data_IF_268098322434
#
_entry.id   IF_268098322434
#
_cell.length_a   1.000
_cell.length_b   1.000
_cell.length_c   1.000
_cell.angle_alpha   90.00
_cell.angle_beta   90.00
_cell.angle_gamma   90.00
#
_symmetry.space_group_name_H-M   'P 1'
#
loop_
_entity.id
_entity.type
_entity.pdbx_description
1 polymer ?
#
# COMPACT_ATOMS: atom_id res chain seq x y z
N UNK A 1 52.60 49.88 41.35
CA UNK A 1 51.45 48.37 41.86
C UNK A 1 50.70 49.21 40.54
N UNK A 2 49.80 50.00 40.05
CA UNK A 2 48.97 49.94 39.58
C UNK A 2 48.67 49.78 38.06
N UNK A 3 49.24 49.29 37.21
CA UNK A 3 50.32 49.25 35.59
C UNK A 3 49.68 47.70 35.98
N UNK A 4 49.71 46.63 36.60
CA UNK A 4 49.68 45.19 36.95
C UNK A 4 48.17 45.18 37.11
N UNK A 5 47.13 45.84 37.58
CA UNK A 5 45.96 45.74 37.74
C UNK A 5 44.86 46.42 36.43
N UNK A 6 45.41 47.08 35.92
CA UNK A 6 44.76 48.09 34.74
C UNK A 6 45.23 46.41 33.14
N UNK A 7 46.58 45.92 33.51
CA UNK A 7 46.29 44.93 32.49
C UNK A 7 45.55 43.54 32.80
N UNK A 8 45.32 43.06 34.21
CA UNK A 8 44.73 42.01 34.28
C UNK A 8 43.15 42.63 33.89
N UNK A 9 42.55 43.87 34.11
CA UNK A 9 41.48 44.00 34.00
C UNK A 9 41.54 43.43 32.46
N UNK A 10 42.13 43.95 31.60
CA UNK A 10 41.66 43.95 30.07
C UNK A 10 41.89 42.70 29.92
N UNK A 11 42.74 41.70 30.34
CA UNK A 11 43.11 40.36 30.00
C UNK A 11 41.56 39.47 30.16
N UNK A 12 40.90 39.58 31.73
CA UNK A 12 39.69 39.14 31.78
C UNK A 12 38.91 39.48 30.87
N UNK A 13 38.57 41.27 30.57
CA UNK A 13 37.67 41.56 29.63
C UNK A 13 37.93 40.42 28.18
N UNK A 14 39.36 40.38 27.46
CA UNK A 14 39.42 39.64 26.08
C UNK A 14 38.73 38.34 26.53
N UNK A 15 39.01 37.65 27.81
CA UNK A 15 38.98 36.16 27.82
C UNK A 15 37.40 36.16 27.78
N UNK A 16 36.78 37.39 28.30
CA UNK A 16 34.86 36.99 28.35
C UNK A 16 34.65 37.49 27.24
N UNK A 17 35.31 38.16 26.47
CA UNK A 17 34.82 38.39 25.03
C UNK A 17 34.88 37.01 23.80
N UNK A 18 36.23 36.20 24.69
CA UNK A 18 36.43 35.08 23.71
C UNK A 18 35.39 33.89 24.03
N UNK A 19 34.61 33.78 24.98
CA UNK A 19 33.75 32.98 25.48
C UNK A 19 32.53 33.36 24.84
N UNK A 20 31.97 34.35 24.24
CA UNK A 20 31.12 34.70 23.94
C UNK A 20 30.47 34.25 22.25
N UNK A 21 31.91 34.01 21.70
CA UNK A 21 32.25 33.36 19.66
C UNK A 21 31.49 32.32 19.75
N UNK A 22 31.18 31.56 21.01
CA UNK A 22 30.83 29.54 20.75
C UNK A 22 29.66 29.52 20.71
N UNK A 23 28.47 30.16 20.23
CA UNK A 23 26.97 29.78 20.22
C UNK A 23 27.17 29.32 18.76
N UNK A 24 27.31 28.35 17.97
CA UNK A 24 26.95 28.14 17.14
C UNK A 24 25.60 27.49 16.81
N UNK A 25 24.69 28.37 16.82
CA UNK A 25 23.02 27.92 16.78
C UNK A 25 23.36 27.15 15.84
N UNK A 26 23.51 25.65 15.51
CA UNK A 26 23.16 24.77 14.47
C UNK A 26 21.96 24.77 14.42
N UNK A 27 21.86 25.29 13.23
CA UNK A 27 20.81 25.68 12.06
C UNK A 27 20.47 24.03 12.18
N UNK A 28 19.81 23.00 12.58
CA UNK A 28 19.19 21.75 12.54
C UNK A 28 18.69 22.11 10.99
N UNK A 29 18.83 22.13 9.52
CA UNK A 29 18.57 22.18 8.43
C UNK A 29 17.46 20.89 8.00
N UNK A 30 16.09 21.37 8.54
CA UNK A 30 15.11 20.60 8.38
C UNK A 30 15.37 20.12 6.42
N UNK A 31 15.62 19.01 6.41
CA UNK A 31 16.00 17.89 5.70
C UNK A 31 14.50 17.61 4.64
N UNK A 32 13.80 17.25 4.07
CA UNK A 32 12.31 17.01 3.45
C UNK A 32 13.07 15.93 2.40
N UNK A 33 12.92 14.68 2.49
CA UNK A 33 12.57 13.80 1.51
C UNK A 33 11.16 13.34 0.92
N UNK A 34 10.91 12.96 -0.38
CA UNK A 34 9.82 12.30 -0.45
C UNK A 34 9.79 11.14 -1.62
N UNK A 35 7.87 10.52 -1.19
CA UNK A 35 8.21 8.86 -1.55
C UNK A 35 6.64 8.64 -1.99
N UNK A 36 6.63 7.98 -3.19
CA UNK A 36 5.53 7.40 -4.11
C UNK A 36 5.39 6.27 -3.49
N UNK A 37 4.11 6.44 -2.33
CA UNK A 37 3.84 4.99 -1.53
C UNK A 37 3.37 3.97 -2.84
N UNK A 38 2.67 4.31 -3.99
CA UNK A 38 1.91 3.10 -5.05
C UNK A 38 3.15 3.12 -6.15
N UNK A 39 3.82 3.63 -6.19
CA UNK A 39 5.20 3.15 -6.70
C UNK A 39 5.76 2.34 -6.18
N UNK A 40 5.94 2.72 -4.58
CA UNK A 40 6.63 1.37 -3.61
C UNK A 40 6.36 0.38 -3.79
N UNK A 41 5.05 0.26 -3.61
CA UNK A 41 4.25 -0.80 -3.35
C UNK A 41 4.01 -1.56 -4.62
N UNK A 42 4.08 -0.82 -5.65
CA UNK A 42 3.56 -1.53 -7.03
C UNK A 42 4.66 -1.96 -7.64
N UNK A 43 6.47 -0.93 -7.14
CA UNK A 43 6.94 -1.80 -8.11
C UNK A 43 8.24 -2.78 -6.92
N UNK A 44 7.67 -2.84 -5.77
CA UNK A 44 8.33 -3.78 -4.86
C UNK A 44 8.17 -5.33 -5.22
N UNK A 45 8.75 -6.49 -4.86
CA UNK A 45 8.89 -7.82 -5.23
C UNK A 45 7.61 -8.44 -4.45
N UNK A 46 7.01 -7.48 -3.23
CA UNK A 46 5.89 -8.36 -2.26
C UNK A 46 4.72 -7.46 -3.32
N UNK A 47 4.68 -6.22 -3.50
CA UNK A 47 3.73 -5.86 -4.32
C UNK A 47 3.17 -6.47 -5.98
N UNK A 48 4.43 -6.72 -6.38
CA UNK A 48 4.37 -7.69 -7.91
C UNK A 48 3.69 -8.77 -7.64
N UNK A 49 3.79 -9.58 -6.37
CA UNK A 49 3.46 -11.00 -6.26
C UNK A 49 1.89 -10.60 -6.01
N UNK A 50 1.54 -9.97 -5.35
CA UNK A 50 0.23 -9.22 -4.79
C UNK A 50 -0.88 -9.29 -5.95
N UNK A 51 -0.18 -8.32 -6.77
CA UNK A 51 -0.99 -7.31 -8.11
C UNK A 51 -0.85 -9.14 -8.71
N UNK A 52 0.09 -9.71 -8.79
CA UNK A 52 -0.29 -11.30 -10.17
C UNK A 52 -0.95 -11.73 -9.21
N UNK A 53 -1.45 -12.50 -7.86
CA UNK A 53 -2.14 -12.98 -7.80
C UNK A 53 -3.69 -12.54 -7.73
N UNK A 54 -3.61 -10.97 -7.06
CA UNK A 54 -4.95 -10.56 -7.42
C UNK A 54 -5.08 -10.71 -9.40
N UNK A 55 -4.44 -10.88 -9.99
CA UNK A 55 -5.09 -11.08 -11.68
C UNK A 55 -5.20 -11.98 -12.06
N UNK A 56 -4.39 -12.98 -11.36
CA UNK A 56 -4.80 -14.39 -12.05
C UNK A 56 -6.13 -14.85 -11.08
N UNK A 57 -6.69 -14.74 -9.81
CA UNK A 57 -7.75 -15.17 -9.25
C UNK A 57 -8.81 -14.16 -10.06
N UNK A 58 -8.52 -12.62 -10.30
CA UNK A 58 -9.65 -12.21 -11.31
C UNK A 58 -10.04 -12.73 -12.67
N UNK A 59 -9.09 -13.51 -13.16
CA UNK A 59 -8.66 -14.45 -14.25
C UNK A 59 -9.79 -15.25 -13.98
N UNK A 60 -9.54 -16.06 -13.19
CA UNK A 60 -10.20 -17.66 -12.84
C UNK A 60 -11.63 -17.02 -12.73
N UNK A 61 -11.74 -16.15 -11.88
CA UNK A 61 -13.42 -15.92 -10.85
C UNK A 61 -14.37 -15.37 -12.31
N UNK A 62 -13.77 -14.66 -13.66
CA UNK A 62 -14.11 -14.03 -14.69
C UNK A 62 -14.43 -15.41 -15.40
N UNK A 63 -13.68 -16.54 -15.96
CA UNK A 63 -13.49 -17.37 -16.49
C UNK A 63 -15.49 -18.30 -15.85
N UNK A 64 -15.05 -18.09 -14.69
CA UNK A 64 -16.10 -18.69 -13.82
C UNK A 64 -17.63 -18.37 -14.23
N UNK A 65 -17.32 -17.05 -14.31
CA UNK A 65 -18.56 -16.14 -14.22
C UNK A 65 -18.99 -16.32 -15.97
N UNK A 66 -18.52 -16.08 -16.57
CA UNK A 66 -18.88 -16.68 -18.07
C UNK A 66 -19.38 -17.84 -18.31
N UNK A 67 -18.95 -18.98 -18.04
CA UNK A 67 -19.18 -20.77 -17.52
C UNK A 67 -20.87 -20.48 -16.84
N UNK A 68 -21.18 -19.70 -15.98
CA UNK A 68 -22.24 -20.12 -15.44
C UNK A 68 -23.82 -19.48 -16.22
N UNK A 69 -22.67 -18.01 -16.49
CA UNK A 69 -23.94 -17.19 -17.33
C UNK A 69 -24.56 -18.23 -18.63
N UNK A 70 -23.20 -19.39 -19.02
CA UNK A 70 -23.98 -19.83 -20.49
C UNK A 70 -24.44 -20.72 -19.98
N UNK A 71 -24.34 -21.18 -18.89
CA UNK A 71 -25.52 -22.82 -17.75
C UNK A 71 -26.94 -21.61 -17.75
N UNK A 72 -26.64 -20.80 -17.22
CA UNK A 72 -27.91 -20.15 -17.38
C UNK A 72 -29.00 -19.65 -18.77
N UNK A 73 -28.41 -19.36 -19.25
CA UNK A 73 -28.43 -19.23 -20.75
C UNK A 73 -29.22 -20.66 -21.69
N UNK A 74 -28.32 -21.69 -21.10
CA UNK A 74 -28.91 -22.80 -22.20
C UNK A 74 -30.06 -23.14 -20.65
N UNK A 75 -30.40 -23.22 -19.54
CA UNK A 75 -31.55 -23.30 -18.49
C UNK A 75 -32.52 -22.83 -18.98
N UNK A 76 -32.31 -21.65 -19.11
CA UNK A 76 -33.32 -20.43 -19.20
C UNK A 76 -33.90 -20.58 -20.69
N UNK A 77 -33.55 -21.40 -21.62
CA UNK A 77 -34.36 -21.52 -23.05
C UNK A 77 -34.47 -23.06 -22.67
N UNK A 78 -34.13 -24.17 -21.94
CA UNK A 78 -35.33 -25.34 -21.74
C UNK A 78 -36.11 -25.01 -20.98
N UNK A 79 -36.12 -24.27 -20.06
CA UNK A 79 -37.27 -23.25 -19.35
C UNK A 79 -38.49 -23.28 -20.76
N UNK A 80 -37.93 -22.05 -21.53
CA UNK A 80 -38.76 -21.39 -22.45
C UNK A 80 -39.46 -22.61 -23.08
N UNK A 81 -38.91 -23.49 -23.54
CA UNK A 81 -39.46 -24.90 -24.04
C UNK A 81 -40.70 -25.65 -23.43
N UNK A 82 -40.25 -26.27 -21.82
CA UNK A 82 -40.80 -26.57 -21.13
C UNK A 82 -42.07 -26.01 -21.03
N UNK A 83 -42.09 -24.97 -20.97
CA UNK A 83 -43.31 -23.99 -20.59
C UNK A 83 -44.76 -24.40 -21.84
N UNK A 84 -44.49 -24.66 -22.48
CA UNK A 84 -45.24 -25.30 -23.78
C UNK A 84 -45.56 -26.74 -23.53
N UNK A 85 -45.17 -27.54 -22.93
CA UNK A 85 -45.47 -29.14 -22.99
C UNK A 85 -45.71 -29.27 -21.33
N UNK A 86 -45.38 -28.87 -20.40
CA UNK A 86 -45.70 -29.25 -18.94
C UNK A 86 -46.48 -28.52 -18.47
N UNK A 87 -47.39 -28.88 -17.32
CA UNK A 87 -48.45 -28.08 -16.55
C UNK A 87 -48.26 -27.05 -15.57
N UNK A 88 -48.79 -25.91 -15.39
CA UNK A 88 -48.65 -24.45 -15.17
C UNK A 88 -48.09 -24.91 -13.92
N UNK A 89 -48.70 -25.35 -12.62
CA UNK A 89 -48.20 -25.88 -11.58
C UNK A 89 -46.46 -26.39 -11.41
N UNK A 90 -46.19 -27.21 -12.37
CA UNK A 90 -45.01 -27.93 -12.81
C UNK A 90 -44.16 -26.39 -13.48
N UNK A 91 -44.38 -26.18 -13.98
CA UNK A 91 -43.40 -24.66 -14.47
C UNK A 91 -43.25 -23.92 -13.40
N UNK A 92 -44.28 -23.64 -12.75
CA UNK A 92 -44.03 -22.73 -11.78
C UNK A 92 -42.85 -22.61 -10.48
N UNK A 93 -42.85 -24.28 -10.17
CA UNK A 93 -42.03 -24.68 -8.92
C UNK A 93 -40.27 -24.66 -10.33
N UNK A 94 -40.67 -25.01 -11.38
CA UNK A 94 -39.26 -25.19 -12.15
C UNK A 94 -38.45 -23.48 -12.38
N UNK A 95 -39.24 -22.72 -12.48
CA UNK A 95 -39.33 -21.47 -13.02
C UNK A 95 -38.94 -20.74 -11.13
N UNK A 96 -39.32 -20.92 -10.36
CA UNK A 96 -38.95 -20.47 -8.78
C UNK A 96 -37.50 -20.66 -8.29
N UNK A 97 -37.12 -22.41 -8.54
CA UNK A 97 -36.06 -23.13 -8.77
C UNK A 97 -34.80 -21.97 -9.25
N UNK A 98 -35.39 -22.06 -10.45
CA UNK A 98 -34.24 -21.41 -11.65
C UNK A 98 -33.92 -19.59 -11.13
N UNK A 99 -34.63 -19.09 -10.81
CA UNK A 99 -34.60 -17.71 -10.10
C UNK A 99 -34.03 -17.62 -8.44
N UNK A 100 -34.21 -19.02 -7.65
CA UNK A 100 -32.90 -18.87 -6.69
C UNK A 100 -31.77 -19.37 -7.01
N UNK A 101 -31.57 -20.58 -8.46
CA UNK A 101 -30.19 -20.51 -8.52
C UNK A 101 -29.58 -19.23 -8.82
N UNK A 102 -30.50 -18.45 -9.83
CA UNK A 102 -29.61 -16.93 -10.48
C UNK A 102 -29.49 -16.08 -9.12
N UNK A 103 -30.52 -15.97 -8.14
CA UNK A 103 -29.70 -15.04 -7.07
C UNK A 103 -28.70 -15.58 -6.37
N UNK A 104 -28.50 -16.97 -6.36
CA UNK A 104 -27.48 -17.69 -5.69
C UNK A 104 -26.23 -16.97 -5.88
N UNK A 105 -26.03 -17.78 -7.38
CA UNK A 105 -24.83 -17.23 -8.14
C UNK A 105 -24.68 -15.61 -8.20
N UNK A 106 -25.24 -15.04 -8.48
CA UNK A 106 -25.10 -13.86 -8.31
C UNK A 106 -25.22 -13.34 -6.49
N UNK A 107 -24.89 -13.57 -5.78
CA UNK A 107 -24.10 -13.16 -4.45
C UNK A 107 -23.05 -14.02 -4.25
N UNK A 108 -22.73 -15.25 -4.64
CA UNK A 108 -21.71 -15.83 -4.33
C UNK A 108 -20.73 -15.25 -5.44
N UNK A 109 -20.95 -15.00 -6.73
CA UNK A 109 -19.72 -13.89 -7.39
C UNK A 109 -19.59 -12.37 -7.01
N UNK A 110 -21.21 -11.66 -6.25
CA UNK A 110 -20.65 -10.45 -5.65
C UNK A 110 -19.23 -10.65 -4.12
N UNK A 111 -20.06 -11.94 -3.52
CA UNK A 111 -18.73 -11.98 -2.76
C UNK A 111 -17.60 -12.35 -2.74
N UNK A 112 -17.46 -13.12 -3.97
CA UNK A 112 -16.28 -13.80 -4.37
C UNK A 112 -15.07 -11.84 -4.71
N UNK A 113 -15.97 -11.27 -5.45
CA UNK A 113 -15.38 -10.46 -6.03
C UNK A 113 -14.75 -9.09 -4.67
N UNK A 114 -16.14 -8.97 -3.50
CA UNK A 114 -15.64 -8.66 -2.55
C UNK A 114 -14.27 -9.41 -1.76
N UNK A 115 -14.21 -10.12 -1.31
CA UNK A 115 -13.14 -11.39 -1.09
C UNK A 115 -11.93 -10.80 -1.27
N UNK A 116 -11.77 -10.33 -2.99
CA UNK A 116 -10.73 -10.39 -3.64
C UNK A 116 -10.49 -9.17 -3.78
N UNK A 117 -10.96 -8.16 -3.30
CA UNK A 117 -10.39 -6.59 -3.25
C UNK A 117 -9.76 -6.32 -1.91
N UNK A 118 -11.08 -6.99 -0.82
CA UNK A 118 -10.48 -7.30 0.68
C UNK A 118 -9.09 -7.98 0.89
N UNK A 119 -8.64 -8.92 -0.13
CA UNK A 119 -7.37 -9.65 -0.04
C UNK A 119 -6.59 -8.50 -0.15
N UNK A 120 -6.50 -8.03 -1.33
CA UNK A 120 -5.82 -6.93 -1.87
C UNK A 120 -5.39 -5.93 -1.01
N UNK A 121 -6.36 -5.35 -0.38
CA UNK A 121 -6.56 -3.88 0.32
C UNK A 121 -5.39 -4.59 1.97
N UNK A 122 -5.82 -5.85 2.55
CA UNK A 122 -5.25 -6.48 3.48
C UNK A 122 -3.52 -6.34 3.11
N UNK A 123 -3.38 -7.28 1.98
CA UNK A 123 -1.89 -7.10 1.79
C UNK A 123 -1.51 -6.02 1.68
N UNK A 124 -1.80 -4.96 0.82
CA UNK A 124 -1.40 -3.42 0.72
C UNK A 124 -0.97 -3.05 2.50
N UNK A 125 -2.20 -3.08 3.60
CA UNK A 125 -2.00 -2.69 4.43
C UNK A 125 -0.64 -3.35 5.15
N UNK A 126 -0.76 -4.94 4.76
CA UNK A 126 0.34 -5.37 5.23
C UNK A 126 1.90 -4.71 5.12
N UNK A 127 1.77 -5.01 3.73
CA UNK A 127 3.09 -4.21 3.75
C UNK A 127 3.70 -2.66 3.49
N UNK A 128 2.48 -2.15 3.94
CA UNK A 128 3.26 -0.57 4.69
C UNK A 128 3.43 -0.63 6.27
N UNK A 129 2.99 -1.71 6.80
CA UNK A 129 2.89 -1.98 7.90
C UNK A 129 4.29 -2.42 8.60
N UNK A 130 5.13 -3.65 7.24
CA UNK A 130 6.36 -3.92 7.50
C UNK A 130 7.21 -3.02 7.05
N UNK A 131 6.98 -2.57 5.91
CA UNK A 131 7.89 -1.26 5.38
C UNK A 131 8.08 -0.18 6.09
N UNK A 132 7.31 0.24 7.03
CA UNK A 132 7.76 1.97 7.72
C UNK A 132 8.53 1.62 8.48
N UNK A 133 9.22 0.74 9.52
CA UNK A 133 10.25 1.02 10.02
C UNK A 133 11.47 0.82 9.38
N UNK A 134 11.52 -0.15 8.10
CA UNK A 134 12.62 0.45 6.80
C UNK A 134 12.71 1.49 6.33
N UNK A 135 11.50 2.20 6.13
CA UNK A 135 11.65 3.66 5.68
C UNK A 135 12.00 4.81 6.81
N UNK A 136 12.00 4.37 7.88
CA UNK A 136 12.04 5.07 9.18
C UNK A 136 13.89 5.48 8.91
N UNK A 137 14.27 4.10 8.86
CA UNK A 137 15.67 3.60 9.23
C UNK A 137 16.17 4.36 7.83
N UNK A 138 15.98 4.13 6.74
CA UNK A 138 16.75 4.37 5.80
C UNK A 138 16.46 6.33 5.68
N UNK A 139 15.33 6.79 6.19
CA UNK A 139 15.04 8.04 6.32
C UNK A 139 16.32 8.83 7.31
N UNK A 140 16.52 8.13 8.58
CA UNK A 140 17.48 9.01 9.28
C UNK A 140 18.83 8.43 8.90
N UNK A 141 19.26 7.27 7.47
CA UNK A 141 20.44 7.00 6.95
C UNK A 141 20.58 8.32 6.03
N UNK A 142 19.91 8.46 5.27
CA UNK A 142 19.67 9.63 4.33
C UNK A 142 19.75 10.81 4.67
N UNK A 143 19.88 11.09 6.33
CA UNK A 143 19.70 12.43 6.94
C UNK A 143 18.13 13.16 6.96
N UNK A 144 17.14 12.26 6.68
CA UNK A 144 15.94 13.22 6.49
C UNK A 144 14.90 13.19 7.48
N UNK A 145 14.77 14.22 7.54
CA UNK A 145 13.67 15.07 9.28
C UNK A 145 12.30 14.53 8.83
N UNK A 146 12.19 14.14 7.51
CA UNK A 146 10.85 14.46 7.27
C UNK A 146 10.49 13.59 6.07
N UNK A 147 9.50 12.55 5.63
CA UNK A 147 9.39 12.28 4.33
C UNK A 147 8.00 12.31 3.98
N UNK A 148 7.49 13.05 3.05
CA UNK A 148 5.88 13.47 2.77
C UNK A 148 5.47 12.60 1.57
N UNK A 149 4.18 12.32 1.20
CA UNK A 149 4.14 11.83 0.03
C UNK A 149 4.47 12.65 -0.99
N UNK A 150 4.86 11.90 -2.30
CA UNK A 150 5.11 12.97 -3.39
C UNK A 150 4.02 13.54 -4.45
N UNK A 151 3.00 13.55 -4.17
CA UNK A 151 1.53 13.73 -4.48
C UNK A 151 1.12 14.84 -3.72
N UNK A 152 1.65 15.37 -2.46
CA UNK A 152 1.40 16.77 -1.99
C UNK A 152 2.72 18.10 -2.48
N UNK A 153 3.42 17.36 -3.49
CA UNK A 153 4.81 18.14 -3.45
C UNK A 153 4.64 18.31 -4.73
N UNK A 154 4.79 19.96 -5.35
CA UNK A 154 4.81 20.26 -6.65
C UNK A 154 6.30 19.85 -7.54
N UNK A 155 7.11 19.72 -6.04
CA UNK A 155 8.63 19.60 -7.16
C UNK A 155 9.44 18.77 -5.81
N UNK A 156 9.92 18.29 -5.85
CA UNK A 156 11.15 17.46 -4.93
C UNK A 156 12.36 16.86 -6.24
N UNK A 157 13.49 17.80 -4.96
CA UNK A 157 14.76 17.11 -5.00
C UNK A 157 15.14 16.50 -4.61
N UNK A 158 14.64 15.83 -3.72
CA UNK A 158 14.80 14.20 -2.83
C UNK A 158 13.90 13.30 -2.73
N UNK A 159 13.23 12.66 -3.92
CA UNK A 159 12.54 11.71 -4.26
C UNK A 159 13.14 10.42 -3.81
N UNK A 160 13.35 9.51 -2.88
CA UNK A 160 13.57 7.92 -2.15
C UNK A 160 12.96 7.00 -2.65
N UNK A 161 11.91 7.30 -3.81
CA UNK A 161 11.01 5.76 -3.88
C UNK A 161 12.05 4.62 -4.62
N UNK A 162 13.01 5.19 -5.63
CA UNK A 162 13.69 3.83 -6.06
C UNK A 162 14.44 3.17 -5.09
N UNK A 163 15.25 3.97 -4.05
CA UNK A 163 15.77 3.70 -3.13
C UNK A 163 15.15 2.77 -1.77
N UNK A 164 13.97 3.51 -1.97
CA UNK A 164 13.09 2.35 -1.05
C UNK A 164 12.66 1.37 -1.21
N UNK A 165 12.57 1.30 -2.83
CA UNK A 165 11.90 0.18 -3.33
C UNK A 165 12.97 -1.35 -2.97
N UNK A 166 14.61 -0.86 -3.16
CA UNK A 166 15.44 -1.52 -3.68
C UNK A 166 15.85 -1.80 -1.81
N UNK A 167 15.71 -1.08 -0.89
CA UNK A 167 16.06 -1.64 0.39
C UNK A 167 14.92 -2.45 1.46
N UNK A 168 13.35 -1.93 0.72
CA UNK A 168 12.28 -3.06 1.14
C UNK A 168 12.59 -4.13 0.67
N UNK A 169 12.71 -4.63 -0.79
CA UNK A 169 13.18 -5.92 -1.69
C UNK A 169 14.63 -6.32 -0.51
N UNK A 170 15.58 -5.89 -0.14
CA UNK A 170 16.52 -6.61 0.19
C UNK A 170 16.29 -7.06 1.94
N UNK A 171 15.05 -6.17 2.59
CA UNK A 171 14.88 -6.44 4.11
C UNK A 171 13.66 -7.67 3.89
N UNK A 172 12.50 -7.60 3.23
CA UNK A 172 11.49 -8.78 2.95
C UNK A 172 11.26 -9.48 1.39
N UNK A 173 12.14 -9.16 0.57
CA UNK A 173 11.96 -10.13 -0.60
C UNK A 173 10.05 -9.49 -1.13
N UNK A 174 9.78 -11.03 -1.51
CA UNK A 174 8.48 -11.05 -2.01
C UNK A 174 7.02 -11.70 -0.21
N UNK A 175 7.93 -11.36 0.34
CA UNK A 175 6.93 -11.45 1.84
C UNK A 175 6.51 -13.11 1.99
N UNK A 176 6.80 -13.86 1.60
CA UNK A 176 6.58 -15.09 1.73
C UNK A 176 6.81 -15.61 3.32
N UNK A 177 7.90 -15.69 2.95
CA UNK A 177 8.83 -16.08 4.51
C UNK A 177 8.59 -15.72 5.77
N UNK A 178 7.42 -13.89 5.80
CA UNK A 178 6.92 -13.11 6.73
C UNK A 178 5.86 -13.70 7.38
N UNK A 179 5.48 -15.05 6.38
CA UNK A 179 3.96 -15.58 6.54
C UNK A 179 4.03 -16.59 7.38
N UNK A 180 5.38 -17.67 7.22
CA UNK A 180 5.74 -18.85 8.15
C UNK A 180 5.73 -18.58 9.23
N UNK A 181 6.12 -17.62 10.22
CA UNK A 181 5.93 -17.46 11.62
C UNK A 181 4.82 -17.13 11.92
#
# INVERSE_FOLDING_TARGET
>A
MLFLKRSYRIFIFLISLFAYAQISVASESISIGTLDQDALFRNSLFGKRVLQEVSDESELLLAKELSLQSELETEEQSLTVKRKTIGTEEFIKLAAAFDEKVQKIRSETTEARIKLNKYSDEERNRFFQIALPILVQLSEELGLSTLLDHRMVILSLKNITDIAVDRVDKVIGNGREIISE
#
